data_IF_984393073548
#
_entry.id   IF_984393073548
#
_cell.length_a   1.000
_cell.length_b   1.000
_cell.length_c   1.000
_cell.angle_alpha   90.00
_cell.angle_beta   90.00
_cell.angle_gamma   90.00
#
_symmetry.space_group_name_H-M   'P 1'
#
loop_
_entity.id
_entity.type
_entity.pdbx_description
1 polymer ?
#
# COMPACT_ATOMS: atom_id res chain seq x y z
N UNK A 1 -17.71 -18.98 -1.74
CA UNK A 1 -18.32 -18.29 -0.61
C UNK A 1 -17.93 -16.68 -0.64
N UNK A 2 -19.26 -15.98 -0.78
CA UNK A 2 -19.29 -14.62 -1.02
C UNK A 2 -18.13 -13.65 0.49
N UNK A 3 -17.37 -13.09 -0.44
CA UNK A 3 -16.60 -12.52 0.96
C UNK A 3 -17.15 -11.39 1.58
N UNK A 4 -16.54 -11.26 3.13
CA UNK A 4 -17.61 -10.78 4.09
C UNK A 4 -17.48 -8.85 3.85
N UNK A 5 -15.85 -9.43 3.09
CA UNK A 5 -14.73 -7.12 3.16
C UNK A 5 -13.87 -7.56 2.26
N UNK A 6 -13.23 -6.19 1.45
CA UNK A 6 -12.26 -6.15 0.43
C UNK A 6 -11.17 -7.18 0.92
N UNK A 7 -10.23 -7.01 2.00
CA UNK A 7 -9.57 -7.29 3.19
C UNK A 7 -9.26 -8.43 2.81
N UNK A 8 -10.23 -9.56 2.21
CA UNK A 8 -10.28 -10.99 1.62
C UNK A 8 -9.40 -11.09 0.54
N UNK A 9 -9.82 -10.30 -0.45
CA UNK A 9 -8.69 -10.14 -2.05
C UNK A 9 -7.80 -10.09 -1.37
N UNK A 10 -7.13 -8.92 -0.60
CA UNK A 10 -5.45 -8.34 -0.37
C UNK A 10 -4.40 -9.90 -1.00
N UNK A 11 -5.12 -10.70 0.25
CA UNK A 11 -3.76 -12.05 0.53
C UNK A 11 -3.53 -12.49 -0.47
N UNK A 12 -4.76 -13.01 -1.11
CA UNK A 12 -4.57 -14.10 -2.18
C UNK A 12 -4.07 -13.23 -3.66
N UNK A 13 -4.12 -11.82 -3.91
CA UNK A 13 -3.78 -11.44 -4.94
C UNK A 13 -2.36 -10.90 -4.31
N UNK A 14 -1.39 -10.88 -2.89
CA UNK A 14 -0.73 -10.52 -2.43
C UNK A 14 0.51 -11.14 -2.66
N UNK A 15 -0.23 -12.74 -2.77
CA UNK A 15 0.36 -13.95 -2.39
C UNK A 15 0.80 -14.50 -3.66
N UNK A 16 -0.60 -14.19 -5.04
CA UNK A 16 -0.14 -14.25 -6.18
C UNK A 16 1.20 -13.48 -7.08
N UNK A 17 1.14 -12.00 -6.70
CA UNK A 17 2.33 -11.61 -7.37
C UNK A 17 3.26 -11.88 -6.72
N UNK A 18 3.71 -12.12 -5.18
CA UNK A 18 4.78 -12.11 -4.87
C UNK A 18 5.36 -13.59 -5.43
N UNK A 19 4.40 -14.69 -5.78
CA UNK A 19 5.29 -15.56 -6.80
C UNK A 19 5.46 -15.71 -8.21
N UNK A 20 5.33 -14.55 -8.55
CA UNK A 20 5.53 -13.78 -9.38
C UNK A 20 6.90 -12.94 -9.58
N UNK A 21 7.59 -12.81 -8.09
CA UNK A 21 8.80 -12.57 -8.14
C UNK A 21 8.92 -10.80 -7.43
N UNK A 22 7.44 -10.37 -7.69
CA UNK A 22 7.16 -9.16 -7.01
C UNK A 22 7.22 -8.80 -5.60
N UNK A 23 7.89 -7.54 -4.99
CA UNK A 23 7.79 -7.18 -4.07
C UNK A 23 6.45 -6.11 -3.89
N UNK A 24 5.97 -6.62 -2.86
CA UNK A 24 4.48 -5.95 -2.63
C UNK A 24 3.93 -5.57 -1.46
N UNK A 25 3.15 -4.21 -1.43
CA UNK A 25 3.12 -3.13 -0.28
C UNK A 25 1.57 -3.18 -0.37
N UNK A 26 0.56 -2.73 0.27
CA UNK A 26 -0.45 -2.69 0.62
C UNK A 26 -0.89 -1.06 0.77
N UNK A 27 -1.98 -0.48 0.28
CA UNK A 27 -2.18 0.78 0.92
C UNK A 27 -1.21 1.77 0.55
N UNK A 28 -0.38 1.91 -0.25
CA UNK A 28 0.65 2.95 -0.88
C UNK A 28 -0.47 4.07 -1.56
N UNK A 29 -0.09 5.42 -1.02
CA UNK A 29 -1.24 6.72 -1.54
C UNK A 29 -2.02 6.32 -2.39
N UNK A 30 -2.98 5.92 -1.56
CA UNK A 30 -4.32 5.67 -1.66
C UNK A 30 -4.11 4.22 -2.85
N UNK A 31 -3.36 3.50 -3.16
CA UNK A 31 -3.67 2.29 -3.92
C UNK A 31 -3.59 1.15 -3.08
N UNK A 32 -4.43 0.16 -3.14
CA UNK A 32 -5.15 -0.98 -2.74
C UNK A 32 -3.90 -1.43 -2.48
N UNK A 33 -3.02 -2.18 -3.55
CA UNK A 33 -1.96 -2.94 -3.60
C UNK A 33 -0.89 -1.99 -4.43
N UNK A 34 0.30 -2.03 -4.44
CA UNK A 34 1.32 -1.85 -5.26
C UNK A 34 2.07 -2.71 -5.47
N UNK A 35 3.04 -3.20 -6.69
CA UNK A 35 3.90 -4.51 -7.18
C UNK A 35 4.95 -3.62 -7.39
N UNK A 36 6.45 -4.17 -7.33
CA UNK A 36 7.23 -3.56 -7.59
C UNK A 36 8.62 -4.57 -8.29
N UNK A 37 8.77 -5.12 -9.75
CA UNK A 37 9.48 -6.10 -10.08
C UNK A 37 10.95 -5.68 -10.06
N UNK A 38 12.42 -5.10 -9.94
CA UNK A 38 13.50 -4.80 -10.68
C UNK A 38 13.23 -3.04 -10.53
N UNK A 39 13.44 -3.08 -12.00
CA UNK A 39 13.28 -1.69 -12.19
C UNK A 39 12.11 -1.66 -12.78
N UNK A 40 11.26 -2.01 -13.07
CA UNK A 40 10.06 -2.17 -13.65
C UNK A 40 8.95 -1.37 -13.32
N UNK A 41 8.27 -0.71 -14.40
CA UNK A 41 7.41 0.16 -13.55
C UNK A 41 6.29 -0.34 -12.22
N UNK A 42 5.79 0.47 -11.39
CA UNK A 42 4.86 0.03 -10.50
C UNK A 42 3.19 -1.00 -10.87
N UNK A 43 3.86 -1.91 -10.77
CA UNK A 43 2.12 -2.79 -10.91
C UNK A 43 1.19 -1.96 -9.84
N UNK A 44 -0.07 -1.97 -10.58
CA UNK A 44 -0.93 -1.12 -9.44
C UNK A 44 -2.07 -2.15 -9.07
N UNK A 45 -3.10 -2.60 -8.19
CA UNK A 45 -4.09 -3.35 -8.34
C UNK A 45 -4.83 -2.65 -7.30
N UNK A 46 -6.16 -2.42 -7.59
CA UNK A 46 -7.41 -1.65 -6.86
C UNK A 46 -8.33 -2.70 -7.11
N UNK A 47 -8.88 -3.18 -5.19
CA UNK A 47 -9.47 -4.12 -4.62
C UNK A 47 -10.80 -3.78 -4.94
N UNK A 48 -12.02 -4.72 -5.12
CA UNK A 48 -13.31 -4.29 -5.00
C UNK A 48 -14.24 -5.60 -4.79
N UNK A 49 -15.37 -5.77 -3.62
CA UNK A 49 -15.84 -6.87 -3.54
C UNK A 49 -16.54 -7.29 -4.83
N UNK A 50 -17.09 -6.56 -5.61
CA UNK A 50 -17.64 -6.93 -7.36
C UNK A 50 -16.89 -5.63 -8.25
N UNK A 51 -16.94 -6.16 -9.19
CA UNK A 51 -17.09 -5.28 -11.17
C UNK A 51 -17.97 -4.09 -10.25
N UNK A 52 -17.59 -3.10 -10.15
CA UNK A 52 -18.31 -1.57 -10.12
C UNK A 52 -17.36 -0.69 -10.86
N UNK A 53 -18.74 0.24 -11.30
CA UNK A 53 -18.02 1.01 -12.03
C UNK A 53 -16.93 2.42 -10.89
N UNK A 54 -16.92 2.54 -9.52
CA UNK A 54 -16.33 3.24 -8.94
C UNK A 54 -14.93 2.72 -9.08
N UNK A 55 -14.29 0.82 -8.72
CA UNK A 55 -13.42 0.28 -8.97
C UNK A 55 -12.64 0.88 -10.52
N UNK A 56 -13.68 0.87 -11.81
CA UNK A 56 -13.04 1.77 -12.67
C UNK A 56 -12.75 2.79 -12.82
N UNK A 57 -13.29 3.42 -12.13
CA UNK A 57 -13.13 4.52 -11.83
C UNK A 57 -11.47 5.10 -11.38
N UNK A 58 -11.63 4.55 -9.98
CA UNK A 58 -10.08 4.65 -9.85
C UNK A 58 -9.11 3.40 -10.11
N UNK A 59 -9.20 2.68 -11.17
CA UNK A 59 -8.38 2.35 -11.62
C UNK A 59 -7.75 3.34 -12.99
N UNK A 60 -8.87 3.90 -13.95
CA UNK A 60 -8.98 5.00 -14.78
C UNK A 60 -7.61 5.54 -14.42
N UNK A 61 -7.91 5.86 -13.21
CA UNK A 61 -7.18 7.64 -12.06
C UNK A 61 -5.79 6.56 -12.32
N UNK A 62 -5.02 5.72 -11.87
CA UNK A 62 -4.31 5.03 -11.22
C UNK A 62 -3.13 4.78 -12.98
N UNK A 63 -3.85 5.23 -13.99
CA UNK A 63 -3.29 4.48 -15.25
C UNK A 63 -2.47 6.08 -15.69
N UNK A 64 -2.80 7.66 -14.62
CA UNK A 64 -2.01 8.36 -14.60
C UNK A 64 -0.11 7.90 -14.32
N UNK A 65 -0.03 6.99 -12.97
CA UNK A 65 0.70 6.63 -12.52
C UNK A 65 1.29 5.86 -13.10
N UNK A 66 0.66 4.68 -13.43
CA UNK A 66 1.16 3.40 -14.25
C UNK A 66 0.47 2.81 -15.51
N UNK A 67 1.61 1.89 -16.73
CA UNK A 67 0.65 0.99 -17.25
C UNK A 67 -0.01 -0.14 -17.28
N UNK A 68 0.57 -0.60 -15.97
CA UNK A 68 0.18 -1.94 -15.57
C UNK A 68 -0.64 -1.61 -14.32
N UNK A 69 -2.63 -1.50 -14.45
CA UNK A 69 -3.17 -1.08 -13.57
C UNK A 69 -4.02 -2.41 -13.81
N UNK A 70 -4.06 -3.08 -12.72
CA UNK A 70 -5.33 -3.77 -12.23
C UNK A 70 -6.90 -3.54 -11.63
N UNK A 71 -7.84 -4.06 -11.92
CA UNK A 71 -8.73 -4.45 -11.02
C UNK A 71 -8.81 -5.44 -10.77
N UNK A 72 -9.16 -5.76 -9.31
CA UNK A 72 -9.58 -7.28 -8.60
C UNK A 72 -10.57 -7.59 -7.97
N UNK A 73 -11.48 -8.24 -8.22
CA UNK A 73 -13.01 -8.75 -7.31
C UNK A 73 -12.96 -10.03 -7.28
N UNK A 74 -13.86 -10.60 -6.28
CA UNK A 74 -14.65 -11.73 -5.68
C UNK A 74 -15.20 -12.38 -7.65
N UNK A 75 -14.62 -13.90 -7.51
CA UNK A 75 -15.28 -14.59 -9.36
C UNK A 75 -16.32 -14.60 -8.31
N UNK A 76 -17.52 -14.41 -8.87
CA UNK A 76 -19.07 -14.56 -8.81
C UNK A 76 -19.18 -16.64 -8.75
N UNK A 77 -19.94 -16.50 -7.67
CA UNK A 77 -19.56 -18.27 -7.33
C UNK A 77 -20.71 -18.85 -8.66
N UNK A 78 -21.46 -18.44 -9.42
CA UNK A 78 -21.89 -19.23 -10.82
C UNK A 78 -21.35 -19.02 -12.45
N UNK A 79 -19.89 -18.40 -12.12
CA UNK A 79 -19.09 -18.40 -13.11
C UNK A 79 -19.77 -17.31 -14.18
N UNK A 80 -20.91 -16.91 -13.64
CA UNK A 80 -21.64 -16.10 -14.87
C UNK A 80 -20.69 -14.21 -14.48
N UNK A 81 -20.53 -13.31 -15.30
CA UNK A 81 -20.09 -11.85 -14.91
C UNK A 81 -20.92 -11.39 -14.43
N UNK A 82 -20.50 -10.41 -14.29
CA UNK A 82 -21.23 -9.15 -13.39
C UNK A 82 -21.91 -8.63 -14.01
N UNK A 83 -23.26 -8.05 -13.42
CA UNK A 83 -24.22 -6.71 -13.63
C UNK A 83 -25.05 -7.43 -15.09
N UNK A 84 -24.86 -8.60 -15.19
CA UNK A 84 -26.01 -9.72 -16.45
C UNK A 84 -24.82 -9.41 -17.85
N UNK A 85 -23.23 -9.09 -17.35
CA UNK A 85 -22.46 -8.97 -18.92
C UNK A 85 -21.97 -10.53 -19.18
N UNK A 86 -21.38 -10.60 -20.24
CA UNK A 86 -20.12 -11.28 -20.49
C UNK A 86 -18.40 -11.55 -20.25
N UNK A 87 -18.24 -12.39 -19.65
CA UNK A 87 -16.49 -12.20 -19.44
C UNK A 87 -15.92 -11.64 -21.00
N UNK A 88 -16.31 -11.86 -21.88
CA UNK A 88 -15.60 -11.37 -23.25
C UNK A 88 -16.17 -9.60 -23.43
N UNK A 89 -17.12 -9.44 -22.84
CA UNK A 89 -17.93 -7.95 -23.13
C UNK A 89 -16.91 -7.20 -21.69
N UNK A 90 -16.45 -8.01 -20.71
CA UNK A 90 -15.83 -7.20 -19.63
C UNK A 90 -14.22 -7.50 -19.79
N UNK A 91 -13.80 -8.17 -20.72
CA UNK A 91 -12.48 -8.27 -20.98
C UNK A 91 -12.29 -6.98 -22.43
N UNK A 92 -13.37 -6.57 -23.08
CA UNK A 92 -13.75 -5.60 -24.33
C UNK A 92 -13.34 -4.57 -23.17
N UNK A 93 -14.58 -4.08 -22.44
CA UNK A 93 -14.24 -2.92 -22.09
C UNK A 93 -12.86 -2.32 -20.93
N UNK A 94 -12.22 -3.84 -20.46
CA UNK A 94 -11.07 -3.33 -19.62
C UNK A 94 -10.26 -2.67 -20.32
N UNK A 95 -9.75 -3.56 -21.90
CA UNK A 95 -8.80 -3.18 -22.97
C UNK A 95 -9.10 -2.20 -23.08
N UNK A 96 -10.66 -1.41 -23.74
CA UNK A 96 -10.60 0.17 -24.13
C UNK A 96 -10.40 0.65 -23.24
N UNK A 97 -10.57 0.57 -21.85
CA UNK A 97 -9.87 1.56 -20.82
C UNK A 97 -8.51 1.30 -20.19
N UNK A 98 -8.00 0.25 -21.03
CA UNK A 98 -6.02 0.21 -20.90
C UNK A 98 -5.86 -0.05 -19.26
N UNK A 99 -6.63 -1.09 -19.06
CA UNK A 99 -6.69 -1.53 -17.36
C UNK A 99 -7.00 -3.36 -17.56
N UNK A 100 -6.14 -3.95 -16.99
CA UNK A 100 -6.02 -5.59 -16.59
C UNK A 100 -7.41 -5.66 -15.30
N UNK A 101 -7.52 -6.84 -15.59
CA UNK A 101 -8.72 -7.43 -14.69
C UNK A 101 -8.31 -9.09 -14.09
N UNK A 102 -8.31 -9.00 -12.70
CA UNK A 102 -7.89 -10.44 -12.21
C UNK A 102 -9.45 -10.61 -11.19
N UNK A 103 -9.59 -11.51 -10.90
CA UNK A 103 -10.73 -12.50 -9.82
C UNK A 103 -10.29 -13.22 -9.33
N UNK A 104 -11.00 -13.36 -7.93
CA UNK A 104 -10.21 -14.77 -6.93
C UNK A 104 -11.30 -14.96 -6.27
N UNK A 105 -11.66 -16.42 -6.82
CA UNK A 105 -12.24 -17.22 -6.32
C UNK A 105 -12.39 -18.10 -5.23
N UNK A 106 -12.69 -17.65 -4.21
CA UNK A 106 -13.05 -17.91 -2.72
C UNK A 106 -13.90 -19.39 -2.63
N UNK A 107 -13.45 -20.60 -1.66
CA UNK A 107 -13.85 -21.53 -1.60
C UNK A 107 -13.65 -22.21 0.07
N UNK A 108 -14.65 -23.07 0.30
CA UNK A 108 -15.17 -23.67 1.92
C UNK A 108 -13.85 -24.17 2.35
N UNK A 109 -12.86 -24.63 1.66
CA UNK A 109 -12.36 -26.09 2.15
C UNK A 109 -11.18 -26.28 1.74
N UNK A 110 -10.67 -24.59 0.31
CA UNK A 110 -9.49 -25.10 -0.09
C UNK A 110 -9.08 -23.69 -0.27
N UNK A 111 -7.73 -23.47 -0.85
CA UNK A 111 -7.12 -22.13 -1.08
C UNK A 111 -7.59 -21.47 -2.19
N UNK A 112 -7.51 -19.83 -2.15
CA UNK A 112 -8.44 -19.03 -2.51
C UNK A 112 -7.67 -18.92 -4.21
N UNK A 113 -8.73 -19.15 -5.24
CA UNK A 113 -7.33 -19.06 -6.22
C UNK A 113 -7.88 -17.67 -7.17
N UNK A 114 -6.61 -17.52 -7.60
CA UNK A 114 -6.58 -15.94 -8.25
C UNK A 114 -6.54 -16.52 -10.01
N UNK A 115 -7.60 -15.48 -10.97
CA UNK A 115 -7.03 -15.79 -11.91
C UNK A 115 -6.68 -14.51 -12.84
N UNK A 116 -6.10 -14.06 -13.75
CA UNK A 116 -5.94 -13.28 -14.64
C UNK A 116 -6.77 -13.52 -15.64
N UNK A 117 -7.82 -12.90 -15.91
CA UNK A 117 -8.73 -12.62 -17.02
C UNK A 117 -8.43 -11.81 -18.21
N UNK A 118 -8.15 -10.89 -17.99
CA UNK A 118 -7.03 -10.16 -19.20
C UNK A 118 -5.80 -9.27 -18.27
N UNK A 119 -4.95 -9.62 -19.34
CA UNK A 119 -3.71 -8.16 -18.85
C UNK A 119 -3.98 -7.08 -19.30
N UNK A 120 -3.69 -5.93 -18.53
CA UNK A 120 -4.07 -4.48 -19.87
C UNK A 120 -2.98 -4.36 -20.84
N UNK A 121 -3.51 -3.91 -22.01
CA UNK A 121 -2.96 -3.72 -23.53
C UNK A 121 -1.69 -3.05 -23.39
N UNK A 122 -0.54 -4.17 -23.59
CA UNK A 122 0.56 -4.00 -23.89
C UNK A 122 0.65 -2.30 -23.85
N UNK A 123 1.83 -1.58 -23.32
CA UNK A 123 1.77 -0.06 -24.09
C UNK A 123 2.19 -0.15 -25.70
N UNK A 124 1.43 0.13 -26.59
CA UNK A 124 1.05 0.37 -27.58
C UNK A 124 2.52 0.56 -28.19
N UNK A 125 3.62 -0.40 -28.92
CA UNK A 125 4.29 -0.02 -30.12
C UNK A 125 3.72 0.62 -31.03
N UNK A 126 4.30 1.61 -31.66
CA UNK A 126 3.87 3.10 -32.45
C UNK A 126 3.04 2.05 -33.06
N UNK A 127 2.73 1.17 -33.59
CA UNK A 127 1.34 0.72 -34.55
C UNK A 127 -0.28 1.10 -34.48
N UNK A 128 -0.34 1.36 -33.11
CA UNK A 128 -1.61 1.92 -32.57
C UNK A 128 -2.13 3.64 -32.39
N UNK A 129 -1.70 3.73 -33.38
CA UNK A 129 -2.32 5.41 -33.39
C UNK A 129 -4.03 5.47 -33.58
N UNK A 130 -4.70 4.64 -33.83
CA UNK A 130 -6.18 4.47 -33.58
C UNK A 130 -6.55 4.12 -31.81
N UNK A 131 -5.88 3.78 -31.33
CA UNK A 131 -6.73 3.58 -29.10
C UNK A 131 -6.50 4.68 -28.63
N UNK A 132 -7.57 5.29 -27.97
CA UNK A 132 -7.88 6.23 -27.31
C UNK A 132 -6.78 6.41 -26.48
N UNK A 133 -6.20 7.81 -26.48
CA UNK A 133 -5.01 8.00 -25.53
C UNK A 133 -5.25 8.11 -23.76
N UNK A 134 -5.09 6.83 -23.30
CA UNK A 134 -5.47 6.90 -21.70
C UNK A 134 -4.64 8.20 -21.05
N UNK A 135 -5.18 8.60 -19.81
CA UNK A 135 -4.52 9.73 -19.08
C UNK A 135 -3.33 9.72 -19.33
N UNK A 136 -2.86 11.10 -19.45
CA UNK A 136 -1.25 12.17 -19.61
C UNK A 136 -0.60 11.14 -17.90
N UNK A 137 -0.11 10.66 -18.71
CA UNK A 137 1.56 9.88 -17.22
C UNK A 137 1.68 10.91 -16.95
N UNK A 138 2.22 10.99 -15.39
CA UNK A 138 2.19 11.99 -14.36
C UNK A 138 3.35 11.67 -13.43
N UNK A 139 4.70 12.09 -13.94
CA UNK A 139 6.18 11.21 -13.85
C UNK A 139 6.14 12.20 -12.06
N UNK A 140 5.59 12.88 -11.58
CA UNK A 140 5.42 13.38 -10.38
C UNK A 140 5.11 12.73 -9.27
N UNK A 141 3.70 11.64 -9.59
CA UNK A 141 2.47 11.10 -9.11
C UNK A 141 3.35 9.96 -8.54
N UNK A 142 3.84 8.89 -10.25
CA UNK A 142 4.76 7.95 -9.91
C UNK A 142 6.03 8.03 -9.05
N UNK A 143 6.64 9.00 -9.27
CA UNK A 143 8.16 9.07 -8.32
C UNK A 143 7.87 9.12 -6.78
N UNK A 144 6.54 10.04 -6.27
CA UNK A 144 5.75 9.65 -4.76
C UNK A 144 5.47 8.58 -3.97
N UNK A 145 4.67 7.38 -5.62
CA UNK A 145 4.29 6.51 -5.29
C UNK A 145 5.63 5.32 -4.98
N UNK A 146 6.76 5.27 -5.32
CA UNK A 146 7.86 4.31 -5.53
C UNK A 146 8.63 4.78 -4.34
N UNK A 147 8.64 6.30 -4.11
CA UNK A 147 9.10 6.92 -2.85
C UNK A 147 8.53 5.97 -1.47
N UNK A 148 7.02 6.19 -1.76
CA UNK A 148 6.44 5.97 -0.38
C UNK A 148 6.57 4.59 -0.47
N UNK A 149 6.47 3.80 -1.30
CA UNK A 149 6.51 2.52 -1.55
C UNK A 149 8.02 1.95 -0.53
N UNK A 150 9.23 2.79 -1.40
CA UNK A 150 10.37 1.65 -0.73
C UNK A 150 10.70 2.53 0.56
N UNK A 151 9.95 3.49 1.23
CA UNK A 151 10.10 4.23 2.52
C UNK A 151 9.20 2.74 3.70
N UNK A 152 8.34 1.92 3.29
CA UNK A 152 7.80 1.35 4.24
C UNK A 152 8.84 0.21 4.50
N UNK A 153 8.73 -0.30 6.05
CA UNK A 153 9.82 -1.33 6.32
C UNK A 153 9.11 -2.85 6.36
N UNK A 154 7.80 -2.52 6.46
CA UNK A 154 7.18 -4.24 6.33
C UNK A 154 5.69 -3.72 5.90
N UNK A 155 4.25 -5.12 5.71
CA UNK A 155 3.36 -4.77 5.16
C UNK A 155 2.21 -4.68 6.61
N UNK A 156 2.25 -3.82 7.19
CA UNK A 156 1.13 -3.52 8.01
C UNK A 156 -0.26 -3.29 8.11
N UNK A 157 -0.38 -3.01 6.86
CA UNK A 157 -1.75 -2.69 6.55
C UNK A 157 -2.37 -4.17 5.90
N UNK A 158 -3.36 -4.88 6.23
CA UNK A 158 -4.01 -5.92 5.73
C UNK A 158 -5.13 -4.84 5.36
N UNK A 159 -4.83 -4.91 3.44
CA UNK A 159 -5.48 -3.96 2.66
C UNK A 159 -7.47 -3.67 3.19
N UNK A 160 -7.49 -2.64 3.16
CA UNK A 160 -9.58 -2.38 2.90
C UNK A 160 -10.15 -2.16 4.36
N UNK A 161 -9.00 -2.18 5.87
CA UNK A 161 -10.04 -2.58 6.99
C UNK A 161 -10.32 -1.02 7.08
N UNK A 162 -11.78 -0.57 6.75
CA UNK A 162 -12.00 1.10 6.51
C UNK A 162 -12.33 0.97 8.64
N UNK A 163 -11.85 0.35 9.52
CA UNK A 163 -12.19 0.30 10.54
C UNK A 163 -10.56 1.11 11.52
N UNK A 164 -9.37 0.74 10.62
CA UNK A 164 -8.13 0.76 11.46
C UNK A 164 -7.83 1.75 10.54
N UNK A 165 -6.79 3.02 11.28
CA UNK A 165 -6.18 4.01 10.68
C UNK A 165 -4.55 3.55 9.75
N UNK A 166 -5.09 3.55 8.55
CA UNK A 166 -4.48 3.31 7.31
C UNK A 166 -2.62 3.69 8.14
N UNK A 167 -1.41 2.64 8.21
CA UNK A 167 -0.30 3.22 8.86
C UNK A 167 0.62 3.44 7.35
N UNK A 168 0.80 4.87 6.90
CA UNK A 168 1.61 5.54 6.45
C UNK A 168 2.91 5.35 6.66
N UNK A 169 3.48 5.09 5.75
CA UNK A 169 5.22 5.16 5.80
C UNK A 169 6.13 6.16 6.63
N UNK A 170 4.79 7.46 6.74
CA UNK A 170 5.01 8.23 7.83
C UNK A 170 4.74 8.71 9.44
N UNK A 171 3.35 7.75 9.52
CA UNK A 171 2.72 7.38 10.35
C UNK A 171 3.85 5.84 11.29
N UNK A 172 4.32 5.21 10.49
CA UNK A 172 5.20 4.08 10.79
C UNK A 172 6.68 4.51 11.35
N UNK A 173 7.65 5.73 10.57
CA UNK A 173 8.32 6.18 11.75
C UNK A 173 8.18 6.93 12.45
N UNK A 174 7.14 7.48 12.49
CA UNK A 174 6.31 8.65 13.71
C UNK A 174 6.14 7.44 15.05
N UNK A 175 5.77 5.88 14.46
CA UNK A 175 5.33 4.87 15.69
C UNK A 175 7.00 4.72 16.20
N UNK A 176 8.18 4.57 15.41
CA UNK A 176 9.31 4.01 15.33
C UNK A 176 9.59 5.32 16.21
N UNK A 177 10.10 6.41 16.14
CA UNK A 177 10.06 7.41 17.02
C UNK A 177 9.46 7.67 18.39
N UNK A 178 8.39 7.50 18.61
CA UNK A 178 7.62 7.00 19.53
C UNK A 178 7.56 5.96 20.60
N UNK A 179 8.42 5.08 19.85
CA UNK A 179 8.65 3.60 20.56
C UNK A 179 10.08 3.73 21.27
N UNK A 180 10.82 4.55 20.86
CA UNK A 180 12.31 4.93 21.05
C UNK A 180 12.37 6.11 22.29
N UNK A 181 11.42 6.96 21.98
CA UNK A 181 11.23 8.20 23.22
C UNK A 181 10.63 7.22 24.41
N UNK A 182 9.58 6.12 24.42
CA UNK A 182 9.06 5.12 25.47
C UNK A 182 10.38 4.64 25.95
N UNK A 183 11.22 3.87 25.61
CA UNK A 183 12.32 2.83 25.54
C UNK A 183 13.31 3.39 25.94
N UNK A 184 13.84 4.70 25.99
CA UNK A 184 15.03 5.43 25.98
C UNK A 184 14.69 6.62 27.00
N UNK A 185 13.45 7.01 26.75
CA UNK A 185 12.94 8.49 27.73
C UNK A 185 13.53 9.58 26.49
N UNK A 186 13.59 10.84 26.98
CA UNK A 186 13.66 12.20 26.48
C UNK A 186 15.02 11.63 25.44
N UNK A 187 14.40 11.74 24.17
CA UNK A 187 15.71 11.94 23.71
C UNK A 187 15.89 13.36 22.30
N UNK A 188 17.43 13.41 21.93
CA UNK A 188 17.27 14.75 21.05
C UNK A 188 17.23 14.46 19.07
N UNK A 189 16.70 14.77 18.27
CA UNK A 189 16.67 14.40 17.29
C UNK A 189 17.52 14.04 16.51
N UNK A 190 19.14 14.27 17.07
CA UNK A 190 20.26 13.38 16.62
C UNK A 190 20.41 12.25 16.66
N UNK A 191 20.51 12.19 18.39
CA UNK A 191 20.32 10.41 19.06
C UNK A 191 18.90 9.97 18.28
N UNK A 192 17.88 10.01 17.86
CA UNK A 192 16.44 9.93 17.45
C UNK A 192 16.59 9.42 16.13
N UNK A 193 17.60 10.35 15.30
CA UNK A 193 17.62 10.21 13.32
C UNK A 193 19.12 8.78 13.21
N UNK A 194 20.31 8.65 14.63
CA UNK A 194 21.07 8.05 14.98
C UNK A 194 20.98 6.26 15.45
N UNK A 195 19.91 5.93 15.95
CA UNK A 195 18.91 4.85 16.33
C UNK A 195 18.28 4.62 15.01
N UNK A 196 17.31 5.41 14.75
CA UNK A 196 16.71 5.21 13.29
C UNK A 196 17.69 4.70 12.42
N UNK A 197 18.23 5.50 11.62
CA UNK A 197 18.70 5.67 10.23
C UNK A 197 17.91 6.79 9.76
N UNK A 198 17.22 7.44 10.39
CA UNK A 198 15.78 8.28 9.07
C UNK A 198 16.11 9.83 9.67
N UNK A 199 16.94 10.03 8.44
CA UNK A 199 17.25 11.91 8.38
C UNK A 199 16.44 12.65 8.62
N UNK A 200 14.56 12.37 8.67
CA UNK A 200 13.79 12.90 8.70
C UNK A 200 13.48 13.46 9.77
N UNK A 201 14.02 12.58 11.10
CA UNK A 201 13.34 12.75 12.25
C UNK A 201 13.26 13.98 12.83
N UNK A 202 14.28 15.25 13.08
CA UNK A 202 14.26 16.29 13.36
C UNK A 202 12.70 16.78 12.66
N UNK A 203 12.73 17.21 11.77
CA UNK A 203 11.67 17.27 11.23
C UNK A 203 10.01 16.78 11.19
N UNK A 204 10.44 15.31 11.61
CA UNK A 204 8.89 15.27 11.89
C UNK A 204 8.45 15.49 13.65
N UNK A 205 9.56 15.47 14.24
CA UNK A 205 9.57 16.40 15.90
C UNK A 205 8.88 17.24 15.81
N UNK A 206 9.37 18.38 14.85
CA UNK A 206 9.25 19.70 14.85
C UNK A 206 7.50 20.01 13.90
N UNK A 207 7.45 19.30 13.01
CA UNK A 207 6.50 19.28 12.34
C UNK A 207 5.22 19.08 13.20
N UNK A 208 5.20 17.59 14.12
CA UNK A 208 4.85 17.20 15.33
C UNK A 208 2.74 16.75 14.58
N UNK A 209 3.08 16.29 13.59
CA UNK A 209 1.89 16.22 12.62
C UNK A 209 0.57 15.35 13.46
N UNK A 210 0.68 14.47 14.13
CA UNK A 210 -0.03 13.99 14.97
C UNK A 210 0.11 14.29 16.68
N UNK A 211 0.60 15.40 17.17
CA UNK A 211 0.89 16.09 18.67
C UNK A 211 1.46 14.86 19.09
N UNK A 212 2.36 13.69 19.16
CA UNK A 212 2.84 12.68 19.83
C UNK A 212 3.86 13.04 20.52
N UNK A 213 4.71 14.18 20.58
CA UNK A 213 5.52 14.65 20.38
C UNK A 213 5.37 15.69 21.40
N UNK A 214 6.16 16.43 22.11
CA UNK A 214 6.39 17.22 23.06
C UNK A 214 8.00 17.73 23.62
N UNK A 215 8.03 19.02 22.88
CA UNK A 215 9.43 19.67 23.80
C UNK A 215 9.65 19.81 24.83
N UNK A 216 10.44 19.01 25.71
CA UNK A 216 10.81 19.55 27.48
C UNK A 216 12.11 19.82 27.50
N UNK A 217 12.93 19.95 26.61
CA UNK A 217 14.30 21.21 26.96
C UNK A 217 14.76 21.30 25.33
N UNK A 218 15.70 22.41 25.38
CA UNK A 218 16.42 22.95 24.05
C UNK A 218 16.56 21.38 23.29
N UNK A 219 16.01 21.08 22.66
CA UNK A 219 16.24 19.86 21.33
C UNK A 219 16.37 18.50 21.77
N UNK A 220 15.44 18.59 23.00
CA UNK A 220 15.42 17.62 23.85
C UNK A 220 13.65 17.43 23.68
N UNK A 221 13.24 16.13 23.44
CA UNK A 221 11.65 15.28 23.16
C UNK A 221 11.07 14.23 24.01
N UNK A 222 10.09 14.45 24.39
CA UNK A 222 9.05 13.32 24.79
C UNK A 222 8.13 12.80 24.54
N UNK A 223 7.74 11.93 24.34
CA UNK A 223 5.98 11.17 24.32
C UNK A 223 4.99 12.22 24.95
N UNK A 224 4.08 13.09 24.70
CA UNK A 224 2.88 13.68 24.91
C UNK A 224 1.77 12.10 25.36
N UNK A 225 0.64 12.99 25.82
CA UNK A 225 -0.41 11.63 26.09
C UNK A 225 -1.00 10.45 25.00
N UNK A 226 -0.81 11.78 23.69
CA UNK A 226 -1.25 11.51 22.95
C UNK A 226 -0.45 10.62 22.39
N UNK A 227 1.07 10.31 22.22
CA UNK A 227 1.89 9.70 21.76
C UNK A 227 2.14 8.07 23.05
N UNK A 228 1.50 8.21 23.96
CA UNK A 228 1.19 7.40 24.87
C UNK A 228 0.47 6.54 24.33
N UNK A 229 -0.52 7.01 23.99
CA UNK A 229 -1.99 6.56 23.57
C UNK A 229 -1.98 5.40 22.05
N UNK A 230 -1.13 6.56 21.06
CA UNK A 230 -0.89 5.84 20.21
C UNK A 230 -0.11 4.65 19.84
N UNK A 231 1.04 4.93 20.84
CA UNK A 231 1.72 3.46 21.50
C UNK A 231 0.72 2.09 21.61
N UNK A 232 -0.27 2.49 22.84
CA UNK A 232 -1.70 1.60 22.96
C UNK A 232 -2.09 0.76 20.96
N UNK A 233 -2.77 1.82 20.65
CA UNK A 233 -2.86 1.97 19.46
C UNK A 233 -2.59 0.80 18.56
N UNK A 234 -1.35 1.23 18.07
CA UNK A 234 -0.24 0.50 17.28
C UNK A 234 0.67 -0.48 17.28
N UNK A 235 0.32 -1.07 18.67
CA UNK A 235 1.19 -1.72 19.58
C UNK A 235 2.10 -3.15 18.48
N UNK A 236 0.93 -3.75 17.38
CA UNK A 236 1.31 -4.54 16.44
C UNK A 236 2.04 -3.89 15.52
N UNK A 237 2.57 -2.78 15.34
CA UNK A 237 3.17 -2.33 14.45
C UNK A 237 4.71 -1.57 15.32
N UNK A 238 4.48 -1.51 16.61
CA UNK A 238 5.52 -0.60 17.68
C UNK A 238 6.72 -2.27 17.87
N UNK A 239 6.09 -3.23 18.12
CA UNK A 239 6.32 -4.44 18.61
C UNK A 239 7.38 -5.09 17.40
N UNK A 240 7.08 -4.96 16.16
CA UNK A 240 7.73 -5.14 14.96
C UNK A 240 8.84 -4.33 14.51
N UNK A 241 8.83 -3.05 15.10
CA UNK A 241 9.91 -2.11 14.59
C UNK A 241 11.15 -2.01 15.26
N UNK A 242 12.47 -2.21 14.34
CA UNK A 242 13.91 -2.60 14.59
C UNK A 242 13.85 -2.04 16.15
N UNK A 243 14.16 -2.45 16.96
CA UNK A 243 14.87 -1.96 18.28
C UNK A 243 16.38 -2.09 18.26
N UNK A 244 17.49 -0.78 18.14
CA UNK A 244 18.45 -0.61 18.00
C UNK A 244 19.09 -0.96 19.53
N UNK A 245 20.36 -2.33 19.48
CA UNK A 245 20.69 -2.36 21.19
C UNK A 245 21.87 -1.19 21.26
N UNK A 246 21.60 -0.90 22.19
CA UNK A 246 22.68 0.80 22.55
C UNK A 246 23.86 -0.36 22.19
N UNK A 247 25.21 0.31 21.34
CA UNK A 247 26.31 -0.25 21.70
C UNK A 247 26.74 0.40 22.75
N UNK A 248 26.87 -0.29 23.80
CA UNK A 248 27.39 -0.46 25.18
C UNK A 248 29.12 0.60 24.72
N UNK A 249 29.32 1.67 24.82
CA UNK A 249 30.11 3.08 24.98
C UNK A 249 31.15 2.62 25.52
N UNK A 250 32.00 1.73 25.07
CA UNK A 250 33.48 1.57 25.19
C UNK A 250 34.18 2.45 25.98
N UNK A 251 34.62 1.79 27.60
CA UNK A 251 35.21 3.13 28.08
C UNK A 251 36.58 3.31 27.87
#
# INVERSE_FOLDING_TARGET
>A
MAIKSETELYAPVKAYLEQLGYEVRGEVRHCDLVAVREEEPPLIVELKKSFSIPLLLQAIDRLRISRSVYVAFERPNKGRAPHGASWPELRKLCGMLGVGMITVQFYKTRKPRVEVECHPPAALTAAAADQPKGPRHNKYAAGKLMREFRERGADYNVGGSSKRKLITAYREKSIHLASLLRQFGPLSPRQLRDLTGNPQAAGMLQKNVYRWFQRVDRGIYTLSPLGLEALTTYAHVAETLPVPVPIDSAK
#
